data_IF_638323959400
#
_entry.id   IF_638323959400
#
_cell.length_a   1.000
_cell.length_b   1.000
_cell.length_c   1.000
_cell.angle_alpha   90.00
_cell.angle_beta   90.00
_cell.angle_gamma   90.00
#
_symmetry.space_group_name_H-M   'P 1'
#
loop_
_entity.id
_entity.type
_entity.pdbx_description
1 polymer ?
#
# COMPACT_ATOMS: atom_id res chain seq x y z
N UNK A 1 -57.82 8.18 -60.16
CA UNK A 1 -56.95 9.34 -59.70
C UNK A 1 -56.05 9.67 -58.66
N UNK A 2 -54.94 8.94 -59.31
CA UNK A 2 -54.20 8.97 -58.20
C UNK A 2 -53.48 9.79 -57.40
N UNK A 3 -53.61 10.26 -55.92
CA UNK A 3 -52.76 10.84 -55.02
C UNK A 3 -51.32 10.32 -54.73
N UNK A 4 -50.61 10.95 -56.07
CA UNK A 4 -49.07 10.31 -55.64
C UNK A 4 -48.67 11.20 -54.39
N UNK A 5 -47.70 10.03 -53.68
CA UNK A 5 -47.30 10.61 -51.93
C UNK A 5 -45.95 11.14 -52.65
N UNK A 6 -45.76 12.05 -52.38
CA UNK A 6 -44.00 12.89 -52.89
C UNK A 6 -43.29 12.84 -51.37
N UNK A 7 -42.75 10.97 -51.11
CA UNK A 7 -41.52 11.13 -50.67
C UNK A 7 -40.32 11.68 -51.24
N UNK A 8 -39.69 12.67 -50.62
CA UNK A 8 -39.11 13.27 -50.69
C UNK A 8 -37.64 13.19 -50.12
N UNK A 9 -36.87 12.67 -49.65
CA UNK A 9 -35.99 12.85 -49.63
C UNK A 9 -35.13 13.20 -48.33
N UNK A 10 -35.08 11.91 -47.10
CA UNK A 10 -34.48 11.72 -46.36
C UNK A 10 -33.22 10.71 -46.39
N UNK A 11 -32.06 11.02 -46.82
CA UNK A 11 -31.18 9.73 -47.06
C UNK A 11 -29.98 10.08 -47.46
N UNK A 12 -29.73 11.14 -47.04
CA UNK A 12 -28.16 11.73 -46.62
C UNK A 12 -28.09 12.01 -45.83
N UNK A 13 -27.78 11.06 -44.65
CA UNK A 13 -27.52 11.72 -43.38
C UNK A 13 -26.54 10.29 -42.41
N UNK A 14 -26.80 9.55 -42.59
CA UNK A 14 -26.62 8.16 -42.21
C UNK A 14 -25.29 7.91 -41.62
N UNK A 15 -24.41 8.25 -43.25
CA UNK A 15 -22.98 7.51 -42.87
C UNK A 15 -21.54 8.34 -42.66
N UNK A 16 -21.94 9.64 -42.02
CA UNK A 16 -20.81 10.35 -41.19
C UNK A 16 -21.31 10.12 -39.83
N UNK A 17 -21.89 9.76 -39.30
CA UNK A 17 -21.97 9.94 -37.85
C UNK A 17 -21.51 8.57 -37.39
N UNK A 18 -21.68 7.09 -38.18
CA UNK A 18 -21.18 6.46 -37.34
C UNK A 18 -19.83 6.29 -37.01
N UNK A 19 -18.70 6.44 -37.79
CA UNK A 19 -17.18 6.66 -37.78
C UNK A 19 -16.75 7.36 -36.91
N UNK A 20 -17.52 8.86 -36.69
CA UNK A 20 -16.86 9.69 -35.71
C UNK A 20 -17.59 9.29 -34.48
N UNK A 21 -18.81 8.72 -34.56
CA UNK A 21 -19.10 8.29 -32.91
C UNK A 21 -18.45 7.13 -32.38
N UNK A 22 -17.46 6.64 -33.28
CA UNK A 22 -17.12 5.08 -32.15
C UNK A 22 -15.58 5.87 -32.06
N UNK A 23 -14.78 6.64 -32.85
CA UNK A 23 -13.65 7.42 -32.36
C UNK A 23 -13.85 7.92 -31.30
N UNK A 24 -14.56 9.09 -31.00
CA UNK A 24 -14.92 9.96 -30.07
C UNK A 24 -15.35 9.01 -28.96
N UNK A 25 -16.10 7.77 -28.74
CA UNK A 25 -16.85 6.96 -27.91
C UNK A 25 -15.61 6.58 -27.58
N UNK A 26 -14.45 5.49 -28.20
CA UNK A 26 -13.33 5.05 -28.09
C UNK A 26 -11.89 6.16 -26.95
N UNK A 27 -12.09 7.30 -27.36
CA UNK A 27 -11.05 7.85 -27.31
C UNK A 27 -11.60 8.27 -25.93
N UNK A 28 -13.24 8.38 -24.98
CA UNK A 28 -13.70 8.87 -24.76
C UNK A 28 -13.61 7.96 -23.44
N UNK A 29 -13.77 6.83 -23.89
CA UNK A 29 -13.74 5.13 -23.06
C UNK A 29 -12.00 4.70 -22.90
N UNK A 30 -11.29 5.00 -23.50
CA UNK A 30 -9.63 4.73 -22.54
C UNK A 30 -9.26 5.76 -22.05
N UNK A 31 -9.96 6.99 -22.21
CA UNK A 31 -9.73 7.78 -20.86
C UNK A 31 -10.39 7.83 -19.78
N UNK A 32 -11.85 7.55 -19.73
CA UNK A 32 -12.66 7.16 -18.50
C UNK A 32 -11.87 5.76 -17.54
N UNK A 33 -11.34 4.80 -18.54
CA UNK A 33 -10.58 3.23 -18.49
C UNK A 33 -9.32 3.61 -17.18
N UNK A 34 -8.69 4.94 -18.16
CA UNK A 34 -7.54 5.26 -17.87
C UNK A 34 -7.69 5.85 -16.45
N UNK A 35 -8.69 6.56 -16.17
CA UNK A 35 -8.87 7.83 -15.11
C UNK A 35 -9.41 6.68 -13.79
N UNK A 36 -10.37 5.49 -14.02
CA UNK A 36 -10.36 4.58 -13.28
C UNK A 36 -9.11 4.16 -12.76
N UNK A 37 -8.92 3.82 -13.38
CA UNK A 37 -7.16 2.79 -13.22
C UNK A 37 -6.16 3.44 -12.51
N UNK A 38 -6.17 4.83 -12.84
CA UNK A 38 -5.51 5.86 -12.16
C UNK A 38 -5.78 6.17 -10.41
N UNK A 39 -6.98 6.24 -10.62
CA UNK A 39 -7.86 6.21 -9.33
C UNK A 39 -7.78 5.06 -8.40
N UNK A 40 -7.53 3.74 -9.06
CA UNK A 40 -7.84 2.34 -8.26
C UNK A 40 -6.27 2.92 -7.65
N UNK A 41 -5.16 2.62 -8.24
CA UNK A 41 -4.11 2.89 -7.95
C UNK A 41 -3.52 3.61 -7.13
N UNK A 42 -4.30 5.23 -6.78
CA UNK A 42 -4.12 5.63 -6.35
C UNK A 42 -4.79 5.74 -4.63
N UNK A 43 -5.67 4.49 -4.59
CA UNK A 43 -6.52 4.28 -3.11
C UNK A 43 -5.89 3.10 -2.85
N UNK A 44 -4.99 2.38 -3.76
CA UNK A 44 -4.33 1.35 -3.38
C UNK A 44 -3.17 1.35 -2.26
N UNK A 45 -2.44 2.33 -3.24
CA UNK A 45 -1.34 2.99 -2.79
C UNK A 45 -0.99 4.01 -1.59
N UNK A 46 -2.47 4.78 -1.39
CA UNK A 46 -3.03 5.56 -0.18
C UNK A 46 -3.21 4.13 1.11
N UNK A 47 -3.90 2.93 0.83
CA UNK A 47 -4.56 1.94 1.76
C UNK A 47 -2.63 1.36 1.86
N UNK A 48 -2.09 0.78 1.31
CA UNK A 48 -1.24 0.62 1.74
C UNK A 48 0.16 1.33 2.49
N UNK A 49 -0.06 2.97 2.64
CA UNK A 49 0.62 4.08 3.41
C UNK A 49 0.34 3.56 4.61
N UNK A 50 -1.37 4.06 4.67
CA UNK A 50 -1.90 3.20 6.12
C UNK A 50 -1.86 2.18 6.81
N UNK A 51 -1.30 1.09 6.09
CA UNK A 51 -0.77 -0.07 6.74
C UNK A 51 0.21 -0.40 6.90
N UNK A 52 1.47 0.51 6.43
CA UNK A 52 2.94 0.81 6.48
C UNK A 52 2.91 1.40 7.86
N UNK A 53 2.20 2.70 7.90
CA UNK A 53 2.22 3.11 8.92
C UNK A 53 1.77 2.47 10.71
N UNK A 54 0.61 1.68 10.51
CA UNK A 54 0.15 0.74 11.38
C UNK A 54 1.19 -0.30 11.38
N UNK A 55 1.82 -1.20 10.88
CA UNK A 55 2.50 -1.94 10.87
C UNK A 55 4.02 -1.46 12.14
N UNK A 56 4.25 -0.23 11.57
CA UNK A 56 5.16 0.08 12.47
C UNK A 56 5.07 0.58 13.73
N UNK A 57 3.87 1.37 14.22
CA UNK A 57 3.24 1.02 15.58
C UNK A 57 2.86 0.01 15.95
N UNK A 58 2.49 -1.19 15.37
CA UNK A 58 2.35 -2.59 16.15
C UNK A 58 3.66 -3.30 16.33
N UNK A 59 4.67 -2.88 15.49
CA UNK A 59 6.68 -3.41 15.76
C UNK A 59 6.90 -2.58 17.07
N UNK A 60 6.28 -1.11 17.55
CA UNK A 60 6.92 -0.23 18.58
C UNK A 60 5.79 -1.42 19.86
N UNK A 61 4.81 -1.18 19.41
CA UNK A 61 4.23 -2.29 20.55
C UNK A 61 4.75 -3.75 21.35
N UNK A 62 4.86 -4.61 20.03
CA UNK A 62 5.57 -5.98 20.46
C UNK A 62 6.90 -5.48 20.57
N UNK A 63 7.66 -4.79 20.54
CA UNK A 63 8.68 -4.81 21.35
C UNK A 63 8.76 -4.29 22.75
N UNK A 64 7.85 -3.27 23.04
CA UNK A 64 7.38 -2.97 24.05
C UNK A 64 7.27 -4.16 25.11
N UNK A 65 5.96 -4.89 24.33
CA UNK A 65 5.44 -5.59 25.30
C UNK A 65 6.38 -7.15 25.54
N UNK A 66 7.26 -7.20 24.53
CA UNK A 66 8.19 -8.22 25.13
C UNK A 66 9.29 -7.45 26.01
N UNK A 67 9.56 -6.56 26.00
CA UNK A 67 10.70 -6.09 26.79
C UNK A 67 10.31 -5.75 27.96
N UNK A 68 8.74 -5.11 28.29
CA UNK A 68 8.19 -5.04 30.05
C UNK A 68 7.79 -6.32 30.43
N UNK A 69 7.74 -7.65 29.83
CA UNK A 69 6.84 -8.73 30.39
C UNK A 69 7.58 -8.94 31.83
N UNK A 70 7.09 -8.50 32.96
CA UNK A 70 7.44 -8.87 33.93
C UNK A 70 7.61 -10.48 34.06
N UNK A 71 8.20 -11.00 34.76
CA UNK A 71 8.76 -12.56 34.97
C UNK A 71 7.04 -13.47 35.39
N UNK A 72 6.45 -12.95 35.63
CA UNK A 72 5.17 -13.37 35.84
C UNK A 72 4.32 -13.85 34.77
N UNK A 73 4.34 -13.62 33.68
CA UNK A 73 3.46 -14.17 32.67
C UNK A 73 4.41 -14.73 31.61
N UNK A 74 4.87 -15.79 31.90
CA UNK A 74 5.48 -16.80 31.29
C UNK A 74 5.61 -16.77 29.97
N UNK A 75 3.99 -17.39 29.49
CA UNK A 75 3.36 -17.83 28.86
C UNK A 75 3.47 -17.17 27.54
N UNK A 76 4.12 -15.88 26.77
CA UNK A 76 4.39 -15.61 25.84
C UNK A 76 5.94 -15.46 25.80
N UNK A 77 6.16 -16.02 24.56
CA UNK A 77 7.50 -16.35 24.23
C UNK A 77 7.74 -14.97 23.37
N UNK A 78 8.79 -14.31 23.12
CA UNK A 78 8.88 -13.07 22.73
C UNK A 78 8.88 -13.79 20.82
N UNK A 79 9.01 -15.33 20.62
CA UNK A 79 9.04 -15.87 19.04
C UNK A 79 7.72 -15.92 18.76
N UNK A 80 6.50 -15.63 19.28
CA UNK A 80 5.24 -15.73 18.92
C UNK A 80 4.77 -14.35 18.83
N UNK A 81 5.84 -13.24 19.37
CA UNK A 81 5.42 -12.11 19.02
C UNK A 81 5.76 -11.01 17.54
N UNK A 82 7.04 -11.44 17.80
CA UNK A 82 8.13 -11.11 16.44
C UNK A 82 7.98 -12.17 15.28
N UNK A 83 7.98 -12.96 15.09
CA UNK A 83 7.99 -13.99 14.17
C UNK A 83 6.58 -13.47 13.36
N UNK A 84 5.69 -13.66 13.41
CA UNK A 84 4.16 -13.05 12.90
C UNK A 84 4.72 -11.85 12.16
N UNK A 85 5.19 -10.56 13.17
CA UNK A 85 5.39 -9.66 13.02
C UNK A 85 6.47 -9.20 11.82
N UNK A 86 7.60 -10.12 11.61
CA UNK A 86 8.66 -10.04 10.97
C UNK A 86 7.69 -10.27 9.80
N UNK A 87 7.43 -11.71 9.22
CA UNK A 87 6.83 -11.71 8.32
C UNK A 87 5.70 -10.89 7.68
N UNK A 88 4.66 -10.18 8.66
CA UNK A 88 4.06 -9.49 8.15
C UNK A 88 4.79 -8.09 7.59
N UNK A 89 5.78 -7.72 7.81
CA UNK A 89 6.98 -6.42 7.85
C UNK A 89 7.24 -6.75 6.23
N UNK A 90 7.92 -7.98 6.09
CA UNK A 90 8.46 -8.31 5.13
C UNK A 90 7.37 -8.72 3.68
N UNK A 91 6.16 -9.02 4.16
CA UNK A 91 5.20 -8.84 3.18
C UNK A 91 5.08 -8.03 2.72
N UNK A 92 4.49 -6.63 3.32
CA UNK A 92 4.00 -5.82 3.08
C UNK A 92 5.05 -4.86 2.40
N UNK A 93 6.31 -5.03 2.76
CA UNK A 93 7.55 -4.52 2.14
C UNK A 93 7.27 -4.70 0.53
N UNK A 94 7.65 -6.27 0.34
CA UNK A 94 7.22 -6.76 -0.84
C UNK A 94 6.09 -6.36 -1.79
N UNK A 95 5.20 -6.44 -1.49
CA UNK A 95 4.16 -5.72 -2.02
C UNK A 95 3.74 -4.19 -2.19
N UNK A 96 4.80 -3.50 -1.78
CA UNK A 96 4.95 -2.10 -1.82
C UNK A 96 6.45 -1.80 -3.16
N UNK A 97 7.38 -2.74 -2.95
CA UNK A 97 7.86 -2.59 -4.13
C UNK A 97 7.39 -3.29 -5.49
N UNK A 98 5.95 -3.98 -5.42
CA UNK A 98 4.99 -3.96 -6.68
C UNK A 98 4.28 -2.83 -7.27
N UNK A 99 3.86 -1.93 -5.96
CA UNK A 99 3.14 -1.08 -6.54
C UNK A 99 4.31 0.40 -6.43
N UNK A 100 4.78 0.11 -6.53
CA UNK A 100 6.04 1.68 -7.01
C UNK A 100 6.05 2.38 -6.48
N UNK A 101 5.94 2.38 -4.48
CA UNK A 101 5.80 3.03 -3.58
C UNK A 101 7.16 3.82 -3.43
N UNK A 102 6.92 4.59 -1.91
CA UNK A 102 8.26 5.19 -1.90
C UNK A 102 9.17 4.21 -1.43
N UNK A 103 10.50 3.87 -1.92
CA UNK A 103 11.81 2.74 -1.88
C UNK A 103 12.11 3.27 0.34
N UNK A 104 11.74 4.45 0.79
CA UNK A 104 12.64 4.61 1.99
C UNK A 104 11.23 4.12 2.88
N UNK A 105 10.10 3.87 2.70
CA UNK A 105 9.07 3.21 3.81
C UNK A 105 9.06 1.77 3.43
N UNK A 106 9.73 1.04 2.40
CA UNK A 106 9.99 0.30 2.08
C UNK A 106 11.51 -0.41 2.36
N UNK A 107 11.86 0.19 2.11
CA UNK A 107 13.55 -0.50 3.00
C UNK A 107 13.58 -0.47 4.21
N UNK A 108 12.72 0.51 5.38
CA UNK A 108 12.34 0.92 6.63
C UNK A 108 11.56 -0.43 6.98
N UNK A 109 10.77 -0.94 6.59
CA UNK A 109 9.99 -2.17 6.89
C UNK A 109 10.51 -3.35 6.99
N UNK A 110 11.91 -3.46 5.99
CA UNK A 110 12.76 -4.50 5.53
C UNK A 110 13.43 -4.22 6.93
N UNK A 111 13.62 -3.23 7.21
CA UNK A 111 14.91 -2.82 8.46
C UNK A 111 14.25 -3.41 9.49
N UNK A 112 13.45 -2.87 9.87
CA UNK A 112 12.77 -3.58 11.52
C UNK A 112 12.88 -5.16 11.14
N UNK A 113 11.91 -5.46 10.14
CA UNK A 113 11.91 -7.59 10.06
C UNK A 113 13.30 -7.12 10.11
N UNK A 114 14.22 -7.16 9.94
CA UNK A 114 16.62 -7.31 10.27
C UNK A 114 15.77 -7.45 12.08
N UNK A 115 15.83 -5.94 12.28
CA UNK A 115 16.17 -5.72 13.66
C UNK A 115 15.24 -6.85 14.53
N UNK A 116 14.11 -6.97 14.48
CA UNK A 116 13.16 -8.02 15.58
C UNK A 116 14.04 -9.40 15.20
N UNK A 117 14.68 -9.75 13.62
CA UNK A 117 15.24 -11.01 13.44
C UNK A 117 16.05 -11.25 14.92
N UNK A 118 17.20 -10.36 14.49
CA UNK A 118 18.43 -9.87 15.11
C UNK A 118 18.14 -9.61 16.53
N UNK A 119 17.00 -9.37 17.28
CA UNK A 119 16.46 -9.57 18.93
C UNK A 119 16.12 -10.97 18.80
N UNK A 120 15.65 -11.83 18.22
CA UNK A 120 15.45 -13.22 18.39
C UNK A 120 16.60 -13.92 18.94
N UNK A 121 17.60 -13.48 18.08
CA UNK A 121 19.12 -14.64 17.98
C UNK A 121 19.96 -13.84 19.52
N UNK A 122 19.40 -12.61 19.78
CA UNK A 122 20.76 -12.16 20.71
C UNK A 122 19.32 -11.79 22.32
N UNK A 123 18.50 -12.65 22.45
CA UNK A 123 17.20 -12.32 23.59
C UNK A 123 18.06 -12.81 24.66
N UNK A 124 19.32 -13.52 24.91
CA UNK A 124 19.87 -14.07 25.71
C UNK A 124 20.82 -13.09 26.09
N UNK A 125 21.23 -12.06 25.75
CA UNK A 125 22.28 -10.92 26.19
C UNK A 125 21.78 -10.08 25.67
N UNK A 126 21.30 -9.18 27.16
CA UNK A 126 20.78 -7.63 27.40
C UNK A 126 21.43 -6.51 26.44
N UNK A 127 22.70 -6.56 26.26
CA UNK A 127 23.83 -5.86 25.60
C UNK A 127 23.41 -5.63 24.23
N UNK A 128 22.88 -6.43 23.63
CA UNK A 128 22.58 -6.06 21.85
C UNK A 128 21.69 -5.81 21.38
N UNK A 129 20.52 -6.02 23.10
CA UNK A 129 18.55 -5.78 22.80
C UNK A 129 18.44 -3.94 23.21
N UNK A 130 19.64 -3.69 23.71
CA UNK A 130 19.32 -2.03 23.80
C UNK A 130 20.11 -1.48 22.27
N UNK A 131 20.85 -1.98 21.44
CA UNK A 131 21.78 -1.41 20.68
C UNK A 131 20.59 -1.87 20.15
N UNK A 132 19.90 -2.65 19.30
CA UNK A 132 18.67 -3.07 18.39
C UNK A 132 17.70 -1.67 18.39
N UNK A 133 16.89 -1.78 20.06
CA UNK A 133 16.18 -0.83 20.07
C UNK A 133 16.65 0.48 19.68
N UNK A 134 17.92 1.16 19.59
CA UNK A 134 18.46 2.21 19.77
C UNK A 134 18.24 2.32 18.10
N UNK A 135 18.38 1.03 17.33
CA UNK A 135 18.65 1.20 16.07
C UNK A 135 17.31 1.26 15.47
N UNK A 136 16.16 0.40 15.83
CA UNK A 136 15.02 0.29 15.05
C UNK A 136 13.80 1.38 15.89
N UNK A 137 14.05 2.26 16.76
CA UNK A 137 13.02 3.39 16.72
C UNK A 137 12.84 4.62 16.03
N UNK A 138 14.39 5.26 15.54
CA UNK A 138 14.66 6.10 14.55
C UNK A 138 13.97 5.40 13.33
N UNK A 139 14.03 4.21 12.92
CA UNK A 139 13.46 3.58 11.34
C UNK A 139 11.78 3.65 11.90
N UNK A 140 11.01 3.31 13.06
CA UNK A 140 10.01 3.44 12.93
C UNK A 140 9.34 4.75 12.79
N UNK A 141 10.03 5.75 13.36
CA UNK A 141 9.63 6.82 13.46
C UNK A 141 9.73 7.57 11.75
N UNK A 142 10.36 7.24 11.35
CA UNK A 142 10.88 7.74 10.06
C UNK A 142 9.69 6.91 9.04
N UNK A 143 9.54 5.41 9.16
CA UNK A 143 8.29 5.14 8.33
C UNK A 143 6.93 5.32 9.00
N UNK A 144 6.69 5.92 9.69
CA UNK A 144 5.40 6.76 10.36
C UNK A 144 5.22 7.85 9.66
N UNK A 145 6.41 8.87 9.56
CA UNK A 145 6.26 10.09 9.45
C UNK A 145 6.30 10.08 7.78
N UNK A 146 7.02 9.21 7.13
CA UNK A 146 7.26 9.14 5.52
C UNK A 146 5.82 8.61 5.15
N UNK A 147 5.45 7.38 5.54
CA UNK A 147 3.77 7.10 5.32
C UNK A 147 2.67 7.63 5.43
N UNK A 148 2.74 8.52 6.65
CA UNK A 148 1.64 9.53 6.85
C UNK A 148 1.60 10.57 5.87
N UNK A 149 2.86 11.18 5.45
CA UNK A 149 3.15 12.12 4.38
C UNK A 149 2.76 11.46 3.09
N UNK A 150 2.83 10.21 2.55
CA UNK A 150 2.29 9.90 0.94
C UNK A 150 1.03 9.71 1.02
N UNK A 151 0.74 9.34 2.52
CA UNK A 151 -0.92 8.67 2.60
C UNK A 151 -1.81 10.17 2.06
N UNK A 152 -1.16 11.01 2.82
CA UNK A 152 -2.01 12.43 2.66
C UNK A 152 -1.94 13.35 1.45
N UNK A 153 -0.74 13.20 0.63
CA UNK A 153 -0.45 13.22 -0.39
C UNK A 153 -1.38 12.67 -1.57
N UNK A 154 -2.16 11.33 -1.18
CA UNK A 154 -3.06 10.92 -2.01
C UNK A 154 -4.62 10.76 -1.70
N UNK A 155 -4.65 11.89 -0.79
CA UNK A 155 -5.97 12.32 -0.58
C UNK A 155 -6.94 12.83 -1.89
#
# INVERSE_FOLDING_TARGET
MSIEASVFGALTGAVAGGLISYFVSSKVAKKQAKTQYNYQIQRTRHDWYTQANTLAELTEHDWYDVMNQSEVDQETQPADRFIPRIEELRNHAARGKSLDVNGDVVDGLEQLAADLSAALTVMGSGDDLWMIEHEMHPVIDQVREKATQRATELE
#
